data_IF_518716900329
#
_entry.id   IF_518716900329
#
_cell.length_a   1.000
_cell.length_b   1.000
_cell.length_c   1.000
_cell.angle_alpha   90.00
_cell.angle_beta   90.00
_cell.angle_gamma   90.00
#
_symmetry.space_group_name_H-M   'P 1'
#
loop_
_entity.id
_entity.type
_entity.pdbx_description
1 polymer ?
#
# COMPACT_ATOMS: atom_id res chain seq x y z
N UNK A 1 -10.34 4.90 -29.14
CA UNK A 1 -11.16 3.98 -27.90
C UNK A 1 -10.79 2.24 -28.48
N UNK A 2 -10.46 1.51 -27.40
CA UNK A 2 -9.52 0.19 -27.72
C UNK A 2 -10.09 -1.04 -27.88
N UNK A 3 -10.12 -1.19 -29.65
CA UNK A 3 -11.51 -2.25 -29.96
C UNK A 3 -11.13 -3.71 -28.73
N UNK A 4 -12.03 -4.27 -27.83
CA UNK A 4 -12.18 -4.85 -27.12
C UNK A 4 -12.54 -5.85 -27.77
N UNK A 5 -12.36 -6.35 -29.20
CA UNK A 5 -13.39 -7.68 -29.46
C UNK A 5 -11.67 -8.58 -30.05
N UNK A 6 -10.41 -7.99 -29.81
CA UNK A 6 -9.07 -8.93 -30.30
C UNK A 6 -8.11 -8.75 -29.34
N UNK A 7 -8.66 -8.53 -28.17
CA UNK A 7 -7.71 -8.67 -26.63
C UNK A 7 -8.79 -9.27 -26.03
N UNK A 8 -8.55 -10.32 -25.56
CA UNK A 8 -9.02 -10.55 -24.43
C UNK A 8 -8.49 -9.89 -23.17
N UNK A 9 -8.87 -8.55 -22.97
CA UNK A 9 -8.59 -8.08 -21.99
C UNK A 9 -9.35 -8.35 -20.58
N UNK A 10 -9.29 -8.67 -19.80
CA UNK A 10 -9.85 -8.81 -18.59
C UNK A 10 -8.91 -8.29 -17.63
N UNK A 11 -9.43 -6.90 -17.27
CA UNK A 11 -8.26 -6.54 -15.60
C UNK A 11 -8.63 -6.85 -14.63
N UNK A 12 -7.30 -6.35 -14.02
CA UNK A 12 -7.14 -7.42 -12.98
C UNK A 12 -7.29 -5.74 -12.11
N UNK A 13 -8.32 -5.82 -11.71
CA UNK A 13 -9.24 -5.01 -10.04
C UNK A 13 -8.52 -5.85 -8.96
N UNK A 14 -7.73 -5.73 -8.69
CA UNK A 14 -7.40 -6.41 -7.59
C UNK A 14 -8.31 -5.21 -6.62
N UNK A 15 -9.87 -5.58 -5.75
CA UNK A 15 -10.64 -5.28 -4.81
C UNK A 15 -10.32 -6.37 -3.86
N UNK A 16 -9.23 -5.22 -2.15
CA UNK A 16 -8.75 -6.25 -1.85
C UNK A 16 -9.90 -6.20 -0.36
N UNK A 17 -11.40 -6.80 -0.57
CA UNK A 17 -11.90 -7.04 0.80
C UNK A 17 -10.86 -8.00 1.54
N UNK A 18 -10.34 -7.44 2.45
CA UNK A 18 -10.00 -7.81 3.04
C UNK A 18 -10.27 -8.82 3.90
N UNK A 19 -9.80 -10.50 3.95
CA UNK A 19 -10.36 -11.20 5.11
C UNK A 19 -11.04 -12.70 3.90
N UNK A 20 -11.43 -12.21 1.99
CA UNK A 20 -12.46 -12.76 1.48
C UNK A 20 -11.08 -13.63 0.26
N UNK A 21 -9.85 -13.22 0.37
CA UNK A 21 -8.89 -13.62 -0.37
C UNK A 21 -9.36 -13.55 -1.96
N UNK A 22 -9.63 -12.28 -2.63
CA UNK A 22 -10.10 -12.33 -3.81
C UNK A 22 -9.52 -11.59 -4.16
N UNK A 23 -8.74 -12.09 -5.74
CA UNK A 23 -7.66 -11.93 -6.46
C UNK A 23 -8.08 -12.42 -8.13
N UNK A 24 -7.57 -11.64 -9.41
CA UNK A 24 -7.59 -11.92 -10.56
C UNK A 24 -5.85 -12.17 -11.34
N UNK A 25 -5.85 -13.59 -11.83
CA UNK A 25 -4.48 -13.45 -12.69
C UNK A 25 -4.63 -13.43 -13.81
N UNK A 26 -4.01 -12.16 -14.56
CA UNK A 26 -4.45 -12.14 -16.47
C UNK A 26 -2.80 -12.31 -17.02
N UNK A 27 -3.20 -12.71 -17.99
CA UNK A 27 -2.34 -13.11 -19.54
C UNK A 27 -2.58 -12.37 -20.47
N UNK A 28 -1.48 -11.69 -21.30
CA UNK A 28 -2.14 -10.89 -22.04
C UNK A 28 -0.67 -11.88 -23.69
N UNK A 29 -1.83 -12.24 -24.60
CA UNK A 29 -1.16 -13.46 -25.54
C UNK A 29 -1.40 -12.96 -26.86
N UNK A 30 -0.43 -13.19 -27.69
CA UNK A 30 -0.25 -12.51 -29.26
C UNK A 30 -1.54 -13.06 -29.82
N UNK A 31 -1.79 -14.50 -29.52
CA UNK A 31 -2.87 -15.19 -30.12
C UNK A 31 -3.75 -16.19 -29.52
N UNK A 32 -5.65 -16.52 -29.91
CA UNK A 32 -5.78 -17.48 -29.18
C UNK A 32 -5.17 -18.98 -29.05
N UNK A 33 -4.82 -18.77 -29.69
CA UNK A 33 -4.07 -20.44 -29.59
C UNK A 33 -2.84 -20.22 -28.32
N UNK A 34 -2.04 -19.64 -28.21
CA UNK A 34 -1.45 -19.76 -27.26
C UNK A 34 -2.33 -19.43 -25.95
N UNK A 35 -3.25 -18.47 -26.05
CA UNK A 35 -4.17 -18.42 -24.69
C UNK A 35 -4.15 -19.65 -24.40
N UNK A 36 -5.07 -20.17 -25.11
CA UNK A 36 -5.85 -21.69 -24.32
C UNK A 36 -4.94 -22.75 -24.22
N UNK A 37 -3.73 -22.25 -24.80
CA UNK A 37 -2.25 -23.51 -24.19
C UNK A 37 -1.95 -23.09 -22.67
N UNK A 38 -1.55 -21.07 -22.57
CA UNK A 38 -1.39 -20.66 -20.98
C UNK A 38 -2.74 -21.11 -20.01
N UNK A 39 -3.72 -21.09 -20.74
CA UNK A 39 -4.81 -21.30 -19.78
C UNK A 39 -4.72 -22.50 -19.14
N UNK A 40 -4.74 -23.65 -20.28
CA UNK A 40 -4.71 -25.47 -20.02
C UNK A 40 -3.53 -25.80 -18.71
N UNK A 41 -2.38 -25.10 -18.91
CA UNK A 41 -1.21 -25.62 -17.89
C UNK A 41 -1.87 -24.83 -16.61
N UNK A 42 -2.32 -23.27 -16.40
CA UNK A 42 -2.68 -22.57 -15.32
C UNK A 42 -3.79 -23.80 -14.68
N UNK A 43 -4.49 -24.08 -14.97
CA UNK A 43 -5.99 -24.40 -14.64
C UNK A 43 -5.51 -26.11 -13.76
N UNK A 44 -4.37 -26.27 -14.23
CA UNK A 44 -3.21 -27.66 -13.87
C UNK A 44 -2.71 -27.23 -12.30
N UNK A 45 -2.20 -26.42 -12.49
CA UNK A 45 -1.20 -25.55 -11.63
C UNK A 45 -2.82 -25.23 -10.82
N UNK A 46 -3.60 -24.54 -10.98
CA UNK A 46 -4.92 -23.53 -9.69
C UNK A 46 -5.24 -25.42 -9.24
N UNK A 47 -5.08 -26.57 -10.03
CA UNK A 47 -6.03 -27.93 -9.22
C UNK A 47 -5.18 -28.30 -8.35
N UNK A 48 -3.86 -28.23 -8.91
CA UNK A 48 -3.12 -28.71 -7.71
C UNK A 48 -2.87 -28.05 -6.49
N UNK A 49 -2.47 -26.24 -6.32
CA UNK A 49 -2.37 -25.75 -5.17
C UNK A 49 -3.22 -25.75 -4.57
N UNK A 50 -4.78 -25.39 -5.15
CA UNK A 50 -5.82 -24.81 -4.41
C UNK A 50 -7.59 -25.55 -5.16
N UNK A 51 -7.42 -26.95 -5.59
CA UNK A 51 -8.19 -26.72 -6.33
C UNK A 51 -9.22 -25.67 -7.22
N UNK A 52 -10.31 -25.11 -6.47
CA UNK A 52 -11.05 -24.48 -6.79
C UNK A 52 -11.21 -23.18 -5.94
N UNK A 53 -11.27 -21.88 -6.37
CA UNK A 53 -11.50 -20.51 -5.89
C UNK A 53 -12.54 -20.90 -4.87
N UNK A 54 -12.12 -19.78 -3.83
CA UNK A 54 -13.38 -19.47 -2.62
C UNK A 54 -14.42 -18.49 -3.39
N UNK A 55 -15.76 -18.43 -3.79
CA UNK A 55 -16.65 -18.04 -4.31
C UNK A 55 -17.16 -16.62 -3.54
N UNK A 56 -17.06 -16.42 -2.27
CA UNK A 56 -17.77 -15.61 -1.81
C UNK A 56 -17.95 -14.38 -2.47
N UNK A 57 -16.30 -14.09 -1.72
CA UNK A 57 -16.21 -12.53 -2.55
C UNK A 57 -15.71 -12.54 -3.80
N UNK A 58 -15.71 -13.12 -4.41
CA UNK A 58 -15.68 -13.14 -6.12
C UNK A 58 -17.05 -12.66 -6.80
N UNK A 59 -18.28 -13.19 -6.17
CA UNK A 59 -19.88 -12.77 -6.11
C UNK A 59 -19.82 -11.63 -6.07
N UNK A 60 -19.85 -11.09 -4.68
CA UNK A 60 -19.36 -9.50 -4.27
C UNK A 60 -18.94 -8.55 -5.09
N UNK A 61 -17.76 -9.05 -5.44
CA UNK A 61 -17.17 -7.79 -6.61
C UNK A 61 -17.72 -8.37 -7.69
N UNK A 62 -18.51 -9.27 -8.48
CA UNK A 62 -18.85 -9.31 -9.36
C UNK A 62 -20.65 -8.47 -9.45
N UNK A 63 -21.09 -8.79 -8.18
CA UNK A 63 -22.20 -8.09 -8.11
C UNK A 63 -22.19 -6.32 -8.12
N UNK A 64 -20.96 -6.01 -7.40
CA UNK A 64 -20.88 -4.68 -7.47
C UNK A 64 -20.47 -3.87 -8.88
N UNK A 65 -19.69 -5.12 -10.14
CA UNK A 65 -19.16 -4.48 -10.70
C UNK A 65 -19.93 -4.49 -11.75
N UNK A 66 -21.31 -5.20 -11.66
CA UNK A 66 -21.91 -5.68 -12.82
C UNK A 66 -23.11 -4.40 -13.15
N UNK A 67 -23.01 -4.01 -11.75
CA UNK A 67 -24.40 -3.07 -11.32
C UNK A 67 -23.74 -1.53 -11.30
N UNK A 68 -23.78 -0.61 -12.48
CA UNK A 68 -23.57 0.93 -12.48
C UNK A 68 -23.79 1.67 -11.74
N UNK A 69 -24.62 1.85 -11.01
CA UNK A 69 -24.89 2.49 -9.47
C UNK A 69 -24.18 1.86 -8.42
N UNK A 70 -23.87 0.78 -7.77
CA UNK A 70 -22.79 0.32 -7.26
C UNK A 70 -21.32 0.45 -7.91
N UNK A 71 -21.16 0.39 -9.06
CA UNK A 71 -19.83 0.46 -9.42
C UNK A 71 -19.51 2.10 -9.06
N UNK A 72 -20.16 3.18 -9.56
CA UNK A 72 -20.38 4.42 -8.75
C UNK A 72 -20.41 4.76 -7.54
N UNK A 73 -21.12 4.21 -7.09
CA UNK A 73 -20.64 4.14 -5.57
C UNK A 73 -19.49 3.97 -4.69
N UNK A 74 -19.00 2.79 -5.26
CA UNK A 74 -17.59 1.90 -5.22
C UNK A 74 -16.77 3.12 -5.30
N UNK A 75 -16.44 3.59 -7.21
CA UNK A 75 -15.36 4.14 -6.78
C UNK A 75 -15.48 5.98 -6.10
N UNK A 76 -16.26 6.21 -5.81
CA UNK A 76 -16.65 7.41 -5.21
C UNK A 76 -15.58 6.90 -3.57
N UNK A 77 -16.32 6.02 -3.12
CA UNK A 77 -15.61 5.31 -1.82
C UNK A 77 -14.08 4.95 -2.11
N UNK A 78 -13.95 4.64 -2.81
CA UNK A 78 -12.53 4.49 -3.13
C UNK A 78 -11.60 5.69 -3.68
N UNK A 79 -12.09 6.74 -3.98
CA UNK A 79 -11.37 8.25 -4.39
C UNK A 79 -11.61 8.53 -2.82
N UNK A 80 -12.82 8.61 -2.15
CA UNK A 80 -12.97 9.84 -0.82
C UNK A 80 -11.37 9.26 -0.18
N UNK A 81 -11.19 7.35 -0.05
CA UNK A 81 -9.92 7.00 0.69
C UNK A 81 -8.91 7.15 0.50
N UNK A 82 -8.96 7.30 -1.10
CA UNK A 82 -7.56 7.85 -1.41
C UNK A 82 -7.18 9.12 -1.11
N UNK A 83 -8.41 10.06 -1.01
CA UNK A 83 -8.02 11.54 -1.07
C UNK A 83 -8.05 12.06 0.91
N UNK A 84 -7.97 11.09 1.97
CA UNK A 84 -8.26 10.85 2.89
C UNK A 84 -6.36 10.64 3.38
N UNK A 85 -6.16 9.30 2.69
CA UNK A 85 -4.55 9.36 2.69
C UNK A 85 -3.78 10.51 2.12
N UNK A 86 -4.17 11.43 1.11
CA UNK A 86 -3.45 12.37 0.59
C UNK A 86 -3.27 13.38 1.69
N UNK A 87 -4.57 13.70 2.21
CA UNK A 87 -4.84 14.81 3.07
C UNK A 87 -3.99 14.85 4.52
N UNK A 88 -3.86 13.14 5.11
CA UNK A 88 -2.97 13.00 6.17
C UNK A 88 -1.76 12.64 5.77
N UNK A 89 -1.45 12.58 4.54
CA UNK A 89 0.59 12.47 4.66
C UNK A 89 0.25 14.31 4.40
N UNK A 90 0.42 15.52 3.66
CA UNK A 90 -0.03 15.88 3.66
C UNK A 90 0.24 17.27 4.84
N UNK A 91 -0.59 16.34 5.90
CA UNK A 91 -1.02 16.78 7.02
C UNK A 91 0.38 16.63 7.86
N UNK A 92 0.81 15.40 7.98
CA UNK A 92 1.99 14.93 8.74
C UNK A 92 3.20 15.80 8.25
N UNK A 93 3.37 16.03 6.51
CA UNK A 93 4.77 16.22 6.28
C UNK A 93 4.20 18.26 6.77
N UNK A 94 3.18 18.78 6.62
CA UNK A 94 3.48 20.00 7.29
C UNK A 94 3.82 20.42 8.66
N UNK A 95 3.04 19.45 9.92
CA UNK A 95 3.77 18.91 11.03
C UNK A 95 5.27 18.97 11.35
N UNK A 96 6.17 17.87 10.35
CA UNK A 96 6.87 17.72 10.95
C UNK A 96 8.24 19.06 10.50
N UNK A 97 7.29 19.32 9.24
CA UNK A 97 8.14 21.37 8.57
C UNK A 97 8.05 22.14 9.81
N UNK A 98 6.40 21.86 10.48
CA UNK A 98 6.56 23.12 11.29
C UNK A 98 7.40 22.67 12.82
N UNK A 99 7.62 21.96 13.07
CA UNK A 99 7.83 21.68 14.11
C UNK A 99 10.17 21.49 13.92
N UNK A 100 10.22 22.06 12.82
CA UNK A 100 11.74 22.09 12.24
C UNK A 100 12.70 20.62 12.27
N UNK A 101 11.94 19.40 11.87
CA UNK A 101 12.51 18.19 12.11
C UNK A 101 13.42 18.11 11.46
N UNK A 102 14.97 17.53 11.48
CA UNK A 102 15.95 17.01 10.95
C UNK A 102 15.45 16.15 9.65
N UNK A 103 16.45 16.60 8.45
CA UNK A 103 15.97 15.26 7.79
C UNK A 103 15.27 15.74 6.53
N UNK A 104 15.22 15.14 5.54
CA UNK A 104 14.38 15.56 4.32
C UNK A 104 12.84 14.81 4.34
N UNK A 105 11.87 15.04 4.80
CA UNK A 105 10.50 14.97 4.62
C UNK A 105 9.35 14.83 3.22
N UNK A 106 9.83 14.88 2.41
CA UNK A 106 9.32 15.05 0.91
C UNK A 106 8.76 13.79 0.80
N UNK A 107 9.49 12.94 0.91
CA UNK A 107 9.49 11.38 0.39
C UNK A 107 7.86 10.93 1.03
N UNK A 108 7.39 12.03 2.15
CA UNK A 108 6.15 11.72 2.44
C UNK A 108 4.99 11.67 1.75
N UNK A 109 5.35 13.00 1.16
CA UNK A 109 4.44 13.54 0.12
C UNK A 109 4.51 13.31 -1.26
N UNK A 110 5.48 12.45 -1.83
CA UNK A 110 6.06 11.94 -3.16
C UNK A 110 5.48 10.75 -3.39
N UNK A 111 5.31 9.99 -2.39
CA UNK A 111 4.83 8.44 -2.19
C UNK A 111 3.87 8.70 -2.64
N UNK A 112 3.37 7.54 -3.12
CA UNK A 112 2.06 7.42 -3.45
C UNK A 112 1.56 5.87 -2.81
N UNK A 113 -0.04 5.59 -2.17
CA UNK A 113 -0.39 4.69 -1.61
C UNK A 113 -0.44 4.39 -0.58
N UNK A 114 -0.82 3.63 0.57
CA UNK A 114 -1.04 3.45 2.09
C UNK A 114 0.46 3.40 2.63
N UNK A 115 1.38 3.06 2.41
CA UNK A 115 2.67 3.06 2.85
C UNK A 115 3.68 4.36 2.11
N UNK A 116 4.46 4.96 3.28
CA UNK A 116 5.59 5.26 3.30
C UNK A 116 6.73 4.98 4.03
N UNK A 117 7.79 5.21 3.50
CA UNK A 117 9.43 4.80 3.86
C UNK A 117 9.53 6.06 4.64
N UNK A 118 9.70 5.85 5.79
CA UNK A 118 10.34 7.35 6.27
C UNK A 118 11.69 7.90 6.74
N UNK A 119 12.19 6.87 6.27
CA UNK A 119 13.76 7.16 6.20
C UNK A 119 14.57 6.78 7.57
N UNK A 120 13.73 6.45 8.72
CA UNK A 120 14.44 6.43 10.12
C UNK A 120 15.12 5.04 10.19
N UNK A 121 16.31 5.19 10.38
CA UNK A 121 16.79 3.89 11.23
C UNK A 121 16.50 2.77 11.93
N UNK A 122 16.87 2.12 11.93
CA UNK A 122 16.20 0.62 13.12
C UNK A 122 16.23 1.15 14.53
N UNK A 123 17.47 1.30 15.01
CA UNK A 123 17.73 2.19 16.27
C UNK A 123 16.09 3.02 16.63
N UNK A 124 16.21 4.27 15.77
CA UNK A 124 15.38 5.19 15.57
C UNK A 124 13.20 4.37 15.56
N UNK A 125 13.16 3.59 14.81
CA UNK A 125 12.53 2.07 14.84
C UNK A 125 11.87 2.33 16.19
N UNK A 126 12.59 1.56 16.38
CA UNK A 126 13.22 0.90 18.17
C UNK A 126 12.48 1.38 19.20
N UNK A 127 13.04 3.09 19.31
CA UNK A 127 13.16 4.17 19.67
C UNK A 127 11.40 4.78 19.79
N UNK A 128 11.15 4.98 18.65
CA UNK A 128 9.75 5.04 18.75
C UNK A 128 8.58 3.64 19.03
N UNK A 129 9.04 2.75 19.24
CA UNK A 129 8.26 1.11 19.92
C UNK A 129 8.02 1.54 21.35
N UNK A 130 9.51 1.79 21.98
CA UNK A 130 9.72 1.18 23.34
C UNK A 130 9.52 2.14 23.99
N UNK A 131 9.58 4.05 23.31
CA UNK A 131 9.29 4.85 24.43
C UNK A 131 7.48 5.33 23.83
N UNK A 132 7.02 5.23 22.41
CA UNK A 132 6.19 5.95 22.39
C UNK A 132 4.69 4.99 22.10
N UNK A 133 5.33 3.59 21.80
CA UNK A 133 4.24 2.24 21.29
C UNK A 133 3.68 2.68 20.06
N UNK A 134 4.61 3.40 18.94
CA UNK A 134 4.45 3.83 17.58
C UNK A 134 4.86 2.78 16.89
N UNK A 135 4.66 1.48 16.49
CA UNK A 135 4.82 0.20 15.47
C UNK A 135 5.35 0.82 14.17
N UNK A 136 5.87 0.67 13.31
CA UNK A 136 6.78 0.75 12.39
C UNK A 136 7.03 -1.04 11.85
N UNK A 137 7.21 -0.85 10.68
CA UNK A 137 8.00 -2.16 9.99
C UNK A 137 9.53 -1.45 10.36
N UNK A 138 10.71 -2.89 10.81
CA UNK A 138 12.20 -2.54 11.03
C UNK A 138 12.65 -1.41 9.63
N UNK A 139 12.13 -1.60 8.67
CA UNK A 139 12.87 -0.50 7.81
C UNK A 139 12.21 0.57 7.48
N UNK A 140 11.51 0.98 8.46
CA UNK A 140 11.06 2.30 8.05
C UNK A 140 9.56 2.46 7.80
N UNK A 141 8.95 1.53 7.62
CA UNK A 141 7.88 1.15 6.54
C UNK A 141 6.77 1.71 7.71
N UNK A 142 6.03 2.78 7.04
CA UNK A 142 4.84 3.35 8.30
C UNK A 142 3.29 3.35 6.91
N UNK A 143 2.35 2.38 7.44
CA UNK A 143 0.99 2.77 7.22
C UNK A 143 0.42 4.29 7.51
N UNK A 144 0.64 5.32 6.30
CA UNK A 144 -0.80 6.48 6.39
C UNK A 144 -2.10 6.34 6.69
N UNK A 145 -2.93 5.09 6.69
CA UNK A 145 -3.89 4.81 7.12
C UNK A 145 -3.98 4.59 8.41
N UNK A 146 -3.00 4.35 8.94
CA UNK A 146 -3.02 4.25 10.67
C UNK A 146 -3.00 5.29 11.68
N UNK A 147 -2.59 6.89 10.53
CA UNK A 147 -2.44 8.54 11.34
C UNK A 147 -3.80 8.69 11.03
N UNK A 148 -4.46 9.70 11.89
CA UNK A 148 -5.77 10.15 11.65
C UNK A 148 -5.87 11.51 12.89
N UNK A 149 -6.48 12.36 12.63
CA UNK A 149 -6.61 13.60 13.62
C UNK A 149 -6.48 13.45 14.81
N UNK A 150 -6.78 12.46 15.18
CA UNK A 150 -6.02 12.51 17.13
C UNK A 150 -4.94 12.16 17.45
N UNK A 151 -4.23 11.44 16.99
CA UNK A 151 -2.76 11.02 17.32
C UNK A 151 -1.37 11.39 15.86
N UNK A 152 -2.60 12.31 15.16
CA UNK A 152 -1.35 13.17 14.33
C UNK A 152 -0.23 13.92 14.72
N UNK A 153 -0.68 14.66 15.65
CA UNK A 153 0.33 15.69 16.80
C UNK A 153 1.15 14.63 17.33
N UNK A 154 0.32 13.80 17.88
CA UNK A 154 1.47 12.71 19.06
C UNK A 154 2.44 11.68 18.48
N UNK A 155 2.13 11.68 16.72
CA UNK A 155 2.81 11.03 16.13
C UNK A 155 3.72 12.01 15.51
N UNK A 156 3.97 12.69 15.86
CA UNK A 156 4.61 14.28 15.01
C UNK A 156 5.96 14.29 15.41
N UNK A 157 5.09 14.59 16.72
CA UNK A 157 6.22 14.78 18.27
C UNK A 157 6.89 14.03 18.23
N UNK A 158 6.77 12.80 18.17
CA UNK A 158 7.51 11.53 18.63
C UNK A 158 8.31 11.50 17.50
N UNK A 159 8.39 11.59 16.34
CA UNK A 159 9.23 11.50 15.14
C UNK A 159 10.21 12.70 15.35
N UNK A 160 10.06 14.06 15.83
CA UNK A 160 10.63 14.97 15.91
C UNK A 160 11.89 14.47 16.95
N UNK A 161 11.47 14.50 18.08
CA UNK A 161 12.03 13.80 19.15
C UNK A 161 12.63 12.97 19.01
N UNK A 162 12.61 11.56 18.30
CA UNK A 162 13.48 11.03 18.28
C UNK A 162 14.25 10.65 17.12
N UNK A 163 14.03 11.84 16.16
CA UNK A 163 15.00 12.22 15.51
C UNK A 163 16.37 13.07 15.78
N UNK A 164 15.80 14.05 17.03
CA UNK A 164 16.86 15.28 17.00
C UNK A 164 17.28 14.62 18.53
N UNK A 165 17.12 13.34 19.38
CA UNK A 165 17.27 12.28 20.29
C UNK A 165 19.25 12.11 19.75
N UNK A 166 20.38 12.92 20.10
CA UNK A 166 21.49 12.64 19.86
C UNK A 166 21.75 11.85 19.81
N UNK A 167 21.33 10.56 20.39
CA UNK A 167 21.88 9.35 20.66
C UNK A 167 21.86 8.60 19.85
N UNK A 168 22.00 8.66 18.37
CA UNK A 168 21.50 7.67 17.32
C UNK A 168 22.69 8.51 15.98
N UNK A 169 23.30 9.73 16.50
CA UNK A 169 24.57 10.56 15.41
C UNK A 169 25.71 9.46 15.31
N UNK A 170 25.93 8.66 15.55
CA UNK A 170 27.34 7.61 15.86
C UNK A 170 27.12 6.76 14.16
N UNK A 171 26.26 6.21 13.82
CA UNK A 171 26.25 4.99 12.84
C UNK A 171 26.56 4.88 11.80
N UNK A 172 26.97 6.14 11.19
CA UNK A 172 27.29 5.98 9.92
C UNK A 172 29.02 6.03 9.80
N UNK A 173 29.83 6.11 10.44
CA UNK A 173 31.10 5.63 10.28
C UNK A 173 31.30 4.49 9.91
N UNK A 174 31.06 3.02 10.28
CA UNK A 174 31.74 2.11 10.21
C UNK A 174 31.16 0.73 8.86
N UNK A 175 31.52 0.75 7.87
CA UNK A 175 31.59 -0.07 7.13
C UNK A 175 31.11 0.93 5.48
N UNK A 176 31.96 0.68 4.37
CA UNK A 176 32.71 0.05 4.12
C UNK A 176 33.94 0.66 3.41
N UNK A 177 35.47 0.37 3.16
CA UNK A 177 36.43 -0.56 2.71
C UNK A 177 36.34 -1.69 2.84
N UNK A 178 35.79 -2.80 1.19
CA UNK A 178 36.14 -3.94 0.88
C UNK A 178 35.39 -4.35 -0.71
#
# INVERSE_FOLDING_TARGET
MVDLNQSVSLVVIVILVLDERVGNLIFVTQNAETTARVKSQLLVLARYVWSNPVNHGSFIVSSVLNDPELTKEWKRNLAEMAQRIIKTRELFHKKLKALGTPGNWDNVIIQRGMFSYTGLSREQVKHLREKYHIYLTEEGRMNMCGLNWKNMDYVANAFHETVTDGSFSNAENCNDNH
#
